data_IF_911304585448
#
_entry.id   IF_911304585448
#
_cell.length_a   1.000
_cell.length_b   1.000
_cell.length_c   1.000
_cell.angle_alpha   90.00
_cell.angle_beta   90.00
_cell.angle_gamma   90.00
#
_symmetry.space_group_name_H-M   'P 1'
#
loop_
_entity.id
_entity.type
_entity.pdbx_description
1 polymer ?
#
# COMPACT_ATOMS: atom_id res chain seq x y z
N UNK A 1 -10.80 13.12 1.78
CA UNK A 1 -11.62 14.32 1.50
C UNK A 1 -10.93 13.96 0.16
N UNK A 2 -11.76 14.68 -0.74
CA UNK A 2 -11.11 15.20 -2.09
C UNK A 2 -11.28 16.13 -2.94
N UNK A 3 -10.46 17.41 -2.76
CA UNK A 3 -11.08 18.78 -3.15
C UNK A 3 -10.68 18.96 -4.97
N UNK A 4 -11.76 20.01 -5.35
CA UNK A 4 -11.41 20.35 -6.76
C UNK A 4 -12.24 21.67 -7.04
N UNK A 5 -13.10 21.79 -8.39
CA UNK A 5 -13.54 22.80 -8.69
C UNK A 5 -14.77 23.00 -8.68
N UNK A 6 -15.98 23.92 -8.27
CA UNK A 6 -17.23 23.81 -8.06
C UNK A 6 -17.91 24.21 -9.82
N UNK A 7 -19.05 24.31 -10.13
CA UNK A 7 -19.64 24.69 -11.12
C UNK A 7 -19.52 26.33 -11.29
N UNK A 8 -19.48 27.13 -10.27
CA UNK A 8 -19.02 28.07 -10.03
C UNK A 8 -17.31 28.47 -10.51
N UNK A 9 -16.63 27.66 -11.10
CA UNK A 9 -15.31 27.75 -11.11
C UNK A 9 -14.29 27.69 -9.74
N UNK A 10 -15.10 27.41 -8.72
CA UNK A 10 -13.66 28.08 -7.22
C UNK A 10 -13.87 26.76 -6.73
N UNK A 11 -12.37 26.75 -6.24
CA UNK A 11 -12.26 25.57 -5.08
C UNK A 11 -13.17 25.17 -3.73
N UNK A 12 -13.45 24.01 -4.20
CA UNK A 12 -14.21 23.61 -3.51
C UNK A 12 -13.80 22.01 -2.80
N UNK A 13 -14.55 21.46 -1.53
CA UNK A 13 -14.58 20.30 -1.49
C UNK A 13 -15.20 19.54 -1.89
N UNK A 14 -15.21 18.24 -2.82
CA UNK A 14 -16.54 17.68 -3.74
C UNK A 14 -17.15 16.55 -2.94
N UNK A 15 -15.83 16.15 -2.27
CA UNK A 15 -16.47 14.46 -1.24
C UNK A 15 -15.15 14.39 -0.01
N UNK A 16 -15.96 14.25 1.16
CA UNK A 16 -15.20 14.09 2.07
C UNK A 16 -16.02 12.64 2.75
N UNK A 17 -15.77 11.91 2.38
CA UNK A 17 -16.29 10.33 2.80
C UNK A 17 -15.21 9.36 3.17
N UNK A 18 -15.56 8.61 3.54
CA UNK A 18 -14.62 6.90 4.07
C UNK A 18 -14.29 6.60 2.75
N UNK A 19 -13.38 6.35 2.49
CA UNK A 19 -13.34 5.23 0.52
C UNK A 19 -13.84 3.65 1.13
N UNK A 20 -14.78 3.32 0.18
CA UNK A 20 -15.17 2.31 -0.05
C UNK A 20 -14.54 1.12 -0.51
N UNK A 21 -13.64 1.05 -0.91
CA UNK A 21 -11.85 0.33 -1.59
C UNK A 21 -11.46 0.23 -0.58
N UNK A 22 -11.80 -1.02 0.27
CA UNK A 22 -10.57 -1.36 1.47
C UNK A 22 -10.63 -2.91 1.60
N UNK A 23 -9.73 -3.60 1.86
CA UNK A 23 -9.73 -5.05 2.46
C UNK A 23 -9.00 -4.64 3.60
N UNK A 24 -9.75 -5.86 5.25
CA UNK A 24 -9.40 -6.31 6.28
C UNK A 24 -9.14 -7.84 6.08
N UNK A 25 -7.52 -8.21 6.28
CA UNK A 25 -7.14 -9.14 6.44
C UNK A 25 -6.16 -9.51 7.53
N UNK A 26 -6.06 -10.46 7.71
CA UNK A 26 -5.57 -11.00 9.64
C UNK A 26 -4.20 -10.36 9.39
N UNK A 27 -3.00 -10.36 7.64
CA UNK A 27 -2.06 -9.46 8.16
C UNK A 27 -1.56 -8.41 8.25
N UNK A 28 -2.77 -7.56 7.56
CA UNK A 28 -2.80 -5.99 6.89
C UNK A 28 -4.28 -5.82 6.91
N UNK A 29 -4.11 -4.55 6.56
CA UNK A 29 -5.64 -3.56 6.16
C UNK A 29 -5.05 -2.66 5.12
N UNK A 30 -5.66 -2.70 3.99
CA UNK A 30 -5.33 -1.76 3.08
C UNK A 30 -7.00 -1.32 2.80
N UNK A 31 -6.68 0.21 2.44
CA UNK A 31 -7.62 1.69 2.15
C UNK A 31 -6.50 1.93 0.65
N UNK A 32 -7.71 1.98 -0.17
CA UNK A 32 -7.44 2.69 -2.05
C UNK A 32 -7.54 3.75 -1.68
N UNK A 33 -6.97 5.13 -1.57
CA UNK A 33 -7.80 6.68 -1.24
C UNK A 33 -7.79 7.37 -2.52
N UNK A 34 -7.11 6.34 -3.38
CA UNK A 34 -6.89 7.30 -4.96
C UNK A 34 -6.17 6.41 -6.35
N UNK A 35 -7.01 6.68 -7.15
CA UNK A 35 -6.54 5.84 -8.14
C UNK A 35 -6.51 6.52 -9.48
N UNK A 36 -5.10 6.49 -10.34
CA UNK A 36 -5.81 6.92 -11.84
C UNK A 36 -5.33 6.25 -12.74
N UNK A 37 -5.66 5.58 -13.98
CA UNK A 37 -5.52 4.46 -14.54
C UNK A 37 -4.40 5.17 -15.76
N UNK A 38 -4.47 6.20 -15.80
CA UNK A 38 -3.19 7.22 -16.91
C UNK A 38 -2.69 8.06 -16.82
N UNK A 39 -1.24 8.97 -16.59
CA UNK A 39 -0.77 9.63 -16.62
C UNK A 39 -0.67 10.67 -17.71
N UNK A 40 -0.54 11.47 -18.22
CA UNK A 40 -1.26 12.42 -17.01
C UNK A 40 -1.72 12.69 -16.90
N UNK A 41 -2.68 12.24 -15.20
CA UNK A 41 -4.09 12.41 -14.73
C UNK A 41 -5.06 14.14 -15.71
N UNK A 42 -6.14 14.17 -16.17
CA UNK A 42 -6.99 14.71 -16.01
C UNK A 42 -7.09 15.30 -14.97
N UNK A 43 -7.43 17.04 -13.85
CA UNK A 43 -7.36 17.23 -13.19
C UNK A 43 -8.46 17.30 -12.68
N UNK A 44 -9.44 17.45 -13.44
CA UNK A 44 -11.22 18.03 -13.22
C UNK A 44 -11.88 16.27 -13.41
N UNK A 45 -10.80 14.93 -13.47
CA UNK A 45 -11.55 13.89 -13.14
C UNK A 45 -11.22 13.13 -11.83
N UNK A 46 -12.46 11.92 -11.63
CA UNK A 46 -12.05 11.77 -10.30
C UNK A 46 -11.26 10.77 -10.51
N UNK A 47 -11.64 9.88 -9.30
CA UNK A 47 -10.49 8.48 -9.36
C UNK A 47 -11.31 7.70 -10.04
N UNK A 48 -10.41 6.70 -10.36
CA UNK A 48 -10.62 5.36 -10.73
C UNK A 48 -11.07 3.86 -9.77
N UNK A 49 -11.06 4.06 -8.52
CA UNK A 49 -11.66 3.29 -8.04
C UNK A 49 -12.77 2.45 -8.24
N UNK A 50 -12.73 1.39 -7.96
CA UNK A 50 -14.05 0.03 -8.22
C UNK A 50 -14.47 -0.31 -6.66
N UNK A 51 -14.60 0.04 -5.62
CA UNK A 51 -14.45 -0.53 -4.61
C UNK A 51 -14.06 -2.25 -3.84
N UNK A 52 -12.82 -2.49 -5.22
CA UNK A 52 -11.95 -3.80 -4.78
C UNK A 52 -10.44 -3.23 -4.96
N UNK A 53 -10.31 -3.99 -3.95
CA UNK A 53 -8.30 -3.47 -3.59
C UNK A 53 -7.69 -4.35 -4.74
N UNK A 54 -7.46 -4.10 -5.60
CA UNK A 54 -6.17 -4.22 -6.49
C UNK A 54 -4.89 -4.37 -5.99
N UNK A 55 -4.19 -5.21 -5.93
CA UNK A 55 -2.86 -4.93 -5.61
C UNK A 55 -1.97 -3.54 -6.60
N UNK A 56 -1.74 -4.51 -7.56
CA UNK A 56 -0.94 -4.02 -8.99
C UNK A 56 -2.00 -2.57 -9.14
N UNK A 57 -1.20 -1.44 -9.26
CA UNK A 57 -1.30 -0.30 -9.74
C UNK A 57 -1.55 -0.45 -11.12
N UNK A 58 -2.66 0.39 -12.32
CA UNK A 58 -3.00 0.25 -13.40
C UNK A 58 -1.21 0.35 -13.92
N UNK A 59 -1.26 -0.30 -15.62
CA UNK A 59 0.05 -0.22 -16.26
C UNK A 59 0.48 1.23 -16.90
N UNK A 60 -0.48 2.30 -16.88
CA UNK A 60 0.06 3.33 -17.13
C UNK A 60 -0.04 5.08 -16.14
N UNK A 61 -0.51 4.11 -14.89
CA UNK A 61 -1.20 5.62 -13.83
C UNK A 61 -0.65 4.92 -12.34
N UNK A 62 -1.03 5.16 -11.28
CA UNK A 62 -0.96 4.79 -10.08
C UNK A 62 -2.23 5.02 -8.93
N UNK A 63 -1.66 4.67 -7.52
CA UNK A 63 -2.93 4.16 -6.52
C UNK A 63 -2.11 4.63 -5.48
N UNK A 64 -3.04 5.47 -5.08
CA UNK A 64 -2.54 5.47 -3.48
C UNK A 64 -3.64 5.22 -2.53
N UNK A 65 -2.85 4.43 -1.56
CA UNK A 65 -3.01 3.42 -0.37
C UNK A 65 -2.78 4.17 1.05
N UNK A 66 -3.11 3.25 1.95
CA UNK A 66 -3.20 3.21 2.89
C UNK A 66 -2.93 1.60 3.73
N UNK A 67 -1.85 1.47 4.12
CA UNK A 67 -1.74 -0.13 4.83
C UNK A 67 -1.68 0.32 5.96
N UNK A 68 -2.36 -0.58 6.74
CA UNK A 68 -1.78 -0.70 8.62
C UNK A 68 -1.77 -2.30 8.96
N UNK A 69 -0.41 -2.79 9.33
CA UNK A 69 0.25 -3.45 10.03
C UNK A 69 -0.04 -3.90 11.65
N UNK A 70 -0.87 -4.89 11.82
CA UNK A 70 -0.53 -5.32 13.19
C UNK A 70 0.43 -5.57 14.06
N UNK A 71 0.94 -5.31 15.34
CA UNK A 71 2.04 -6.21 15.83
C UNK A 71 2.20 -7.54 15.23
N UNK A 72 3.61 -7.98 15.20
CA UNK A 72 3.73 -9.52 14.38
C UNK A 72 3.68 -10.30 15.90
N UNK A 73 3.04 -9.92 16.71
CA UNK A 73 2.80 -10.77 17.68
C UNK A 73 1.05 -11.24 17.69
N UNK A 74 0.43 -10.32 16.69
CA UNK A 74 -1.13 -10.69 17.22
C UNK A 74 -1.11 -11.90 15.59
N UNK A 75 -0.33 -11.82 14.74
CA UNK A 75 -0.55 -12.72 13.75
C UNK A 75 0.41 -13.98 13.33
N UNK A 76 -0.25 -15.25 12.83
CA UNK A 76 0.55 -16.01 12.93
C UNK A 76 1.50 -15.86 11.26
N UNK A 77 2.90 -16.79 11.33
CA UNK A 77 3.20 -16.66 10.21
C UNK A 77 2.67 -17.02 8.88
N UNK A 78 1.77 -18.13 8.70
CA UNK A 78 0.80 -18.32 8.13
C UNK A 78 -0.93 -17.64 7.66
N UNK A 79 -1.27 -17.05 8.12
CA UNK A 79 -1.69 -16.14 8.21
C UNK A 79 -1.61 -14.72 8.14
N UNK A 80 -0.38 -14.72 7.99
CA UNK A 80 0.24 -13.30 7.27
C UNK A 80 0.44 -13.95 5.51
N UNK A 81 1.17 -14.99 5.36
CA UNK A 81 1.39 -15.41 4.16
C UNK A 81 0.60 -15.43 3.26
N UNK A 82 -1.07 -16.10 3.82
CA UNK A 82 -2.17 -15.93 3.26
C UNK A 82 -2.82 -14.64 3.33
N UNK A 83 -2.79 -13.77 3.63
CA UNK A 83 -2.92 -12.81 3.75
C UNK A 83 -2.18 -11.77 2.11
N UNK A 84 -0.70 -11.92 2.35
CA UNK A 84 -0.28 -11.72 1.21
C UNK A 84 -0.53 -12.19 -0.46
N UNK A 85 -0.95 -13.75 -0.22
CA UNK A 85 -1.09 -14.24 -1.54
C UNK A 85 -2.69 -13.97 -1.44
N UNK A 86 -3.58 -13.55 -1.31
CA UNK A 86 -4.49 -13.31 -1.53
C UNK A 86 -5.09 -12.01 -2.14
N UNK A 87 -4.07 -11.27 -1.64
CA UNK A 87 -3.44 -9.66 -3.11
C UNK A 87 -2.86 -9.49 -3.87
N UNK A 88 -1.93 -10.54 -3.92
CA UNK A 88 -0.61 -10.60 -4.94
C UNK A 88 -1.16 -11.99 -5.86
N UNK A 89 -2.27 -12.46 -5.66
CA UNK A 89 -2.51 -14.12 -6.04
C UNK A 89 -1.03 -15.47 -5.82
N UNK A 90 -1.29 -16.29 -6.42
CA UNK A 90 -0.50 -17.85 -5.87
C UNK A 90 0.75 -17.81 -6.37
N UNK A 91 1.29 -16.45 -7.19
CA UNK A 91 2.99 -15.77 -7.88
C UNK A 91 3.46 -15.44 -6.63
N UNK A 92 2.99 -14.91 -5.61
CA UNK A 92 3.95 -14.60 -4.54
C UNK A 92 4.67 -15.54 -3.99
N UNK A 93 5.99 -15.03 -4.44
CA UNK A 93 6.92 -15.64 -3.40
C UNK A 93 7.30 -15.62 -2.15
N UNK A 94 5.89 -16.23 -1.45
CA UNK A 94 6.02 -16.24 0.10
C UNK A 94 6.86 -17.31 0.83
N UNK A 95 8.32 -16.45 0.92
CA UNK A 95 9.08 -16.78 2.00
C UNK A 95 10.07 -17.55 1.90
N UNK A 96 10.80 -17.96 0.92
CA UNK A 96 11.72 -18.79 -0.07
C UNK A 96 12.84 -19.01 1.15
N UNK A 97 12.76 -17.75 1.90
CA UNK A 97 14.55 -17.50 2.75
C UNK A 97 13.79 -17.06 4.02
N UNK A 98 12.80 -17.98 4.49
CA UNK A 98 12.47 -17.87 6.27
C UNK A 98 12.20 -16.43 6.60
N UNK A 99 11.72 -15.54 6.03
CA UNK A 99 11.33 -14.42 6.16
C UNK A 99 9.64 -14.20 5.49
N UNK A 100 8.71 -13.93 6.79
CA UNK A 100 7.40 -13.96 6.55
C UNK A 100 6.83 -12.52 5.67
N UNK A 101 6.36 -12.88 5.01
CA UNK A 101 5.72 -12.07 3.74
C UNK A 101 6.89 -11.59 2.67
N UNK A 102 8.12 -12.06 2.65
CA UNK A 102 8.76 -11.45 1.54
C UNK A 102 8.16 -12.00 0.06
N UNK A 103 7.75 -10.67 -0.41
CA UNK A 103 7.29 -10.44 -1.97
C UNK A 103 7.55 -9.62 -2.42
N UNK A 104 7.16 -9.95 -4.20
CA UNK A 104 8.12 -8.41 -4.74
C UNK A 104 6.49 -8.15 -5.64
N UNK A 105 6.74 -7.19 -6.31
CA UNK A 105 5.57 -6.61 -7.45
C UNK A 105 6.57 -5.88 -8.35
N UNK A 106 6.28 -5.89 -9.67
CA UNK A 106 6.99 -5.09 -10.67
C UNK A 106 5.96 -3.63 -10.52
N UNK A 107 6.65 -2.84 -9.76
CA UNK A 107 6.23 -1.23 -9.34
C UNK A 107 7.75 -0.66 -8.36
N UNK A 108 7.36 0.63 -8.31
CA UNK A 108 8.51 1.72 -7.90
C UNK A 108 7.17 1.86 -6.57
N UNK A 109 7.46 2.14 -5.68
CA UNK A 109 6.52 2.32 -4.04
C UNK A 109 6.64 2.99 -3.42
N UNK A 110 6.57 4.17 -3.39
CA UNK A 110 7.08 5.27 -2.20
C UNK A 110 6.22 5.44 -0.77
N UNK A 111 6.81 4.74 -0.02
CA UNK A 111 6.20 4.35 1.14
C UNK A 111 6.61 4.90 2.40
N UNK A 112 5.27 5.79 3.11
CA UNK A 112 5.92 6.70 4.05
C UNK A 112 5.21 6.35 5.01
N UNK A 113 5.99 6.21 6.36
CA UNK A 113 5.40 5.53 7.91
C UNK A 113 4.56 7.24 8.43
N UNK A 114 3.20 6.83 9.05
CA UNK A 114 2.19 8.30 8.94
C UNK A 114 2.56 7.94 10.58
N UNK A 115 2.01 6.36 11.31
CA UNK A 115 2.00 6.24 12.72
C UNK A 115 2.80 4.75 12.95
N UNK A 116 3.21 4.56 14.12
CA UNK A 116 3.68 3.52 14.52
C UNK A 116 4.85 3.40 14.47
N UNK A 117 5.92 2.38 14.30
CA UNK A 117 7.25 1.88 13.94
C UNK A 117 7.07 0.43 13.08
N UNK A 118 7.56 0.56 12.28
CA UNK A 118 7.92 -0.46 11.03
C UNK A 118 9.33 -1.05 10.11
N UNK A 119 9.63 -1.97 10.76
CA UNK A 119 11.08 -2.56 9.52
C UNK A 119 10.58 -3.12 8.23
N UNK A 120 11.36 -2.36 7.69
CA UNK A 120 11.23 -2.56 6.17
C UNK A 120 12.38 -3.40 5.71
N UNK A 121 11.84 -5.13 5.86
CA UNK A 121 13.24 -6.18 5.65
C UNK A 121 13.37 -6.39 4.37
N UNK A 122 14.54 -6.98 4.02
CA UNK A 122 15.42 -7.25 2.71
C UNK A 122 16.06 -8.74 2.60
N UNK A 123 16.48 -9.03 1.47
CA UNK A 123 17.51 -10.13 1.65
C UNK A 123 18.63 -10.44 2.50
N UNK A 124 18.96 -8.81 2.55
CA UNK A 124 20.22 -8.87 3.20
C UNK A 124 20.82 -7.83 3.92
N UNK A 125 19.02 -7.46 4.81
CA UNK A 125 19.45 -6.38 5.70
C UNK A 125 17.60 -5.82 6.10
N UNK A 126 17.99 -5.13 7.35
CA UNK A 126 16.45 -4.62 7.30
C UNK A 126 16.61 -3.03 7.90
N UNK A 127 16.16 -2.08 7.95
CA UNK A 127 15.57 -0.75 8.73
C UNK A 127 14.45 -0.71 9.38
N UNK A 128 14.68 -0.07 10.39
CA UNK A 128 13.29 0.46 11.23
C UNK A 128 13.20 2.06 10.73
N UNK A 129 11.74 2.09 10.18
CA UNK A 129 11.50 3.03 10.03
C UNK A 129 10.16 3.66 11.03
N UNK A 130 9.99 5.09 11.48
CA UNK A 130 9.44 5.92 12.09
C UNK A 130 8.58 6.92 11.41
N UNK A 131 7.28 7.23 12.09
CA UNK A 131 6.97 8.47 11.37
C UNK A 131 7.61 9.65 10.72
N UNK A 132 7.13 9.58 9.40
CA UNK A 132 7.58 10.88 8.52
C UNK A 132 9.02 9.79 7.81
N UNK A 133 10.04 8.81 7.95
CA UNK A 133 10.50 7.84 7.59
C UNK A 133 10.06 7.53 5.96
N UNK A 134 10.68 7.86 4.81
CA UNK A 134 10.27 7.51 3.80
C UNK A 134 11.33 6.86 3.12
N UNK A 135 10.74 4.91 2.70
CA UNK A 135 11.15 4.20 1.76
C UNK A 135 10.70 4.26 0.16
N UNK A 136 11.77 3.84 -0.59
CA UNK A 136 11.59 3.59 -1.91
C UNK A 136 11.61 2.62 -2.33
N UNK A 137 10.72 1.32 -2.53
CA UNK A 137 11.24 -0.30 -3.15
C UNK A 137 10.73 0.08 -4.93
N UNK A 138 11.55 -0.36 -5.31
CA UNK A 138 11.78 -0.20 -6.75
C UNK A 138 12.12 -2.06 -7.35
N UNK A 139 10.88 -2.73 -7.36
CA UNK A 139 10.92 -3.85 -7.88
C UNK A 139 11.67 -5.09 -7.02
N UNK A 140 12.22 -4.72 -5.84
CA UNK A 140 13.39 -5.80 -5.03
C UNK A 140 12.13 -6.29 -4.09
N UNK A 141 12.14 -7.90 -3.84
CA UNK A 141 11.55 -8.58 -3.00
C UNK A 141 11.97 -7.79 -1.26
N UNK A 142 10.88 -7.63 -0.96
CA UNK A 142 10.77 -7.19 0.63
C UNK A 142 9.49 -7.53 1.53
N UNK A 143 9.57 -7.27 3.02
CA UNK A 143 8.54 -7.48 4.08
C UNK A 143 8.49 -6.60 4.91
N UNK A 144 7.28 -6.28 5.44
CA UNK A 144 6.86 -5.31 6.10
C UNK A 144 7.00 -6.72 8.07
N UNK A 145 7.92 -5.37 9.02
CA UNK A 145 7.76 -6.40 10.14
C UNK A 145 6.98 -5.24 10.91
N UNK A 146 5.78 -5.70 11.74
CA UNK A 146 5.81 -4.85 13.48
C UNK A 146 5.94 -5.08 14.49
N UNK A 147 7.04 -4.88 15.31
CA UNK A 147 7.40 -5.58 16.26
C UNK A 147 7.20 -4.84 17.48
N UNK A 148 6.37 -4.11 17.46
CA UNK A 148 5.70 -3.09 18.19
C UNK A 148 4.66 -4.09 19.00
N UNK A 149 3.82 -3.08 19.94
CA UNK A 149 2.41 -3.77 20.68
C UNK A 149 1.61 -2.91 20.24
N UNK A 150 1.69 -2.29 19.18
CA UNK A 150 0.70 -0.99 18.79
C UNK A 150 0.82 -1.72 17.25
N UNK A 151 -0.77 -1.16 16.23
CA UNK A 151 -0.41 -1.31 14.81
C UNK A 151 0.07 0.27 14.46
N UNK A 152 1.04 -0.12 13.34
CA UNK A 152 1.39 0.86 12.40
C UNK A 152 0.81 1.05 10.99
N UNK A 153 0.86 2.19 10.37
CA UNK A 153 0.34 2.19 9.10
C UNK A 153 1.03 3.39 8.48
N UNK A 154 1.09 3.34 7.14
CA UNK A 154 1.97 3.74 5.71
C UNK A 154 1.16 4.27 4.77
N UNK A 155 1.70 5.54 4.12
CA UNK A 155 1.17 5.59 3.12
C UNK A 155 1.61 5.02 1.91
N UNK A 156 1.58 4.58 1.33
CA UNK A 156 2.13 4.52 -0.34
C UNK A 156 1.68 5.30 -1.55
N UNK A 157 2.24 5.06 -2.14
CA UNK A 157 1.95 5.75 -3.68
C UNK A 157 2.77 4.83 -4.63
N UNK A 158 2.01 3.77 -5.28
CA UNK A 158 2.53 2.77 -6.24
C UNK A 158 2.23 3.27 -7.60
N UNK A 159 3.14 3.09 -8.43
CA UNK A 159 3.31 3.08 -10.41
C UNK A 159 3.98 1.69 -10.76
N UNK A 160 3.40 1.48 -11.30
CA UNK A 160 3.80 0.15 -12.74
C UNK A 160 5.60 0.33 -13.00
N UNK A 161 6.46 0.02 -12.43
CA UNK A 161 7.53 -0.64 -13.24
C UNK A 161 7.79 -1.54 -14.34
N UNK A 162 9.08 -1.65 -14.98
CA UNK A 162 9.11 -2.84 -15.96
C UNK A 162 10.96 -3.15 -15.62
N UNK A 163 10.81 -4.30 -15.50
CA UNK A 163 12.14 -5.04 -15.71
C UNK A 163 12.61 -4.82 -16.69
#
# INVERSE_FOLDING_TARGET
>A
MVTGVDAAGRSAVLTDELTATRVTLPGFTVNDVWRVDALPAAVADGDTLTGEVVLEPPADGLVVRLATFPPDSWVNAEEYGASIATLHGEDADAGDEGIVGLHVTDTVDVVTVVTGELYCVLETGETLLRPGDTVVNRGNKHAWSNRTDTPATVVATMFRGTR
#
